data_IF_881731864482
#
_entry.id   IF_881731864482
#
_cell.length_a   1.000
_cell.length_b   1.000
_cell.length_c   1.000
_cell.angle_alpha   90.00
_cell.angle_beta   90.00
_cell.angle_gamma   90.00
#
_symmetry.space_group_name_H-M   'P 1'
#
loop_
_entity.id
_entity.type
_entity.pdbx_description
1 polymer ?
#
# COMPACT_ATOMS: atom_id res chain seq x y z
N UNK A 1 15.32 -28.77 17.13
CA UNK A 1 14.83 -27.09 16.73
C UNK A 1 12.99 -27.34 15.88
N UNK A 2 12.08 -27.80 16.75
CA UNK A 2 11.14 -27.77 16.30
C UNK A 2 10.46 -26.56 15.91
N UNK A 3 10.48 -26.52 14.22
CA UNK A 3 9.55 -25.18 13.58
C UNK A 3 8.24 -25.28 14.21
N UNK A 4 7.64 -24.57 14.62
CA UNK A 4 5.95 -24.27 14.75
C UNK A 4 5.70 -24.04 13.70
N UNK A 5 5.12 -24.92 12.65
CA UNK A 5 4.60 -24.91 11.64
C UNK A 5 2.85 -24.63 11.90
N UNK A 6 2.57 -23.49 12.23
CA UNK A 6 1.21 -22.96 12.45
C UNK A 6 0.57 -22.68 11.48
N UNK A 7 -0.49 -23.47 11.10
CA UNK A 7 -1.36 -23.29 9.87
C UNK A 7 -1.95 -21.89 10.16
N UNK A 8 -1.74 -20.92 9.11
CA UNK A 8 -2.64 -19.84 9.34
C UNK A 8 -3.39 -19.77 8.02
N UNK A 9 -4.37 -19.67 8.71
CA UNK A 9 -5.56 -19.47 7.89
C UNK A 9 -6.05 -17.43 8.12
N UNK A 10 -5.87 -17.34 6.47
CA UNK A 10 -6.51 -15.60 6.60
C UNK A 10 -7.34 -15.61 5.33
N UNK A 11 -8.06 -14.49 6.39
CA UNK A 11 -9.83 -14.42 5.39
C UNK A 11 -9.71 -13.14 5.03
N UNK A 12 -9.81 -13.21 3.55
CA UNK A 12 -9.94 -12.23 3.07
C UNK A 12 -11.30 -11.74 2.65
N UNK A 13 -12.02 -10.62 2.77
CA UNK A 13 -12.98 -9.89 3.11
C UNK A 13 -13.38 -9.08 1.92
N UNK A 14 -14.51 -8.80 1.64
CA UNK A 14 -15.11 -7.82 0.88
C UNK A 14 -14.64 -6.27 1.05
N UNK A 15 -14.06 -6.47 2.01
CA UNK A 15 -14.03 -4.62 2.90
C UNK A 15 -12.30 -5.16 2.23
N UNK A 16 -11.57 -5.96 2.71
CA UNK A 16 -10.34 -5.92 2.14
C UNK A 16 -9.77 -5.65 0.95
N UNK A 17 -10.86 -6.44 0.07
CA UNK A 17 -10.70 -5.79 -1.31
C UNK A 17 -10.93 -4.64 -2.20
N UNK A 18 -11.85 -4.13 -1.30
CA UNK A 18 -12.44 -2.73 -1.35
C UNK A 18 -10.76 -1.42 -1.21
N UNK A 19 -10.62 -1.69 0.23
CA UNK A 19 -9.41 -1.26 0.55
C UNK A 19 -8.10 -1.56 -0.47
N UNK A 20 -7.97 -2.70 -1.12
CA UNK A 20 -7.39 -2.62 -1.87
C UNK A 20 -7.03 -1.88 -3.64
N UNK A 21 -8.29 -1.95 -3.80
CA UNK A 21 -8.64 -1.19 -5.06
C UNK A 21 -8.50 0.05 -4.68
N UNK A 22 -8.83 0.77 -3.79
CA UNK A 22 -8.69 2.44 -3.67
C UNK A 22 -7.14 2.50 -3.28
N UNK A 23 -6.82 1.90 -2.32
CA UNK A 23 -5.46 2.11 -2.24
C UNK A 23 -4.09 2.09 -3.50
N UNK A 24 -4.20 0.88 -3.85
CA UNK A 24 -3.11 0.10 -5.08
C UNK A 24 -3.88 0.70 -6.39
N UNK A 25 -5.36 0.72 -6.42
CA UNK A 25 -5.66 1.13 -7.72
C UNK A 25 -5.81 2.49 -8.11
N UNK A 26 -6.78 2.83 -7.08
CA UNK A 26 -6.77 4.54 -6.89
C UNK A 26 -5.58 5.57 -6.99
N UNK A 27 -5.73 5.22 -5.66
CA UNK A 27 -4.20 5.96 -5.31
C UNK A 27 -2.49 6.35 -5.61
N UNK A 28 -3.05 4.47 -6.01
CA UNK A 28 -1.66 4.08 -6.69
C UNK A 28 -1.77 4.92 -8.07
N UNK A 29 -2.76 5.10 -9.32
CA UNK A 29 -2.85 5.78 -10.21
C UNK A 29 -2.12 7.26 -9.94
N UNK A 30 -3.11 7.44 -9.49
CA UNK A 30 -3.01 9.14 -8.89
C UNK A 30 -1.76 8.99 -8.18
N UNK A 31 -1.02 8.36 -7.69
CA UNK A 31 0.40 9.04 -7.17
C UNK A 31 1.33 8.91 -8.28
N UNK A 32 1.53 7.42 -9.23
CA UNK A 32 2.08 7.46 -10.16
C UNK A 32 1.97 8.71 -11.39
N UNK A 33 0.87 9.37 -11.52
CA UNK A 33 0.68 10.13 -12.90
C UNK A 33 1.01 11.52 -11.84
N UNK A 34 1.14 11.58 -10.46
CA UNK A 34 2.05 12.54 -9.58
C UNK A 34 3.46 12.92 -10.18
N UNK A 35 4.09 11.41 -9.96
CA UNK A 35 5.05 11.04 -9.99
C UNK A 35 5.89 11.41 -11.76
N UNK A 36 5.31 10.74 -12.60
CA UNK A 36 5.61 11.27 -13.45
C UNK A 36 5.55 12.12 -14.13
N UNK A 37 4.18 13.25 -13.70
CA UNK A 37 5.04 14.46 -14.29
C UNK A 37 5.79 15.56 -13.64
N UNK A 38 6.64 14.61 -12.20
CA UNK A 38 8.14 15.48 -12.04
C UNK A 38 9.11 14.92 -12.17
N UNK A 39 9.16 13.59 -12.24
CA UNK A 39 10.50 13.12 -12.49
C UNK A 39 10.75 13.22 -14.19
N UNK A 40 9.27 12.61 -15.09
CA UNK A 40 9.32 12.53 -16.67
C UNK A 40 9.97 11.60 -17.10
N UNK A 41 10.01 10.67 -15.86
CA UNK A 41 10.78 9.07 -16.08
C UNK A 41 10.13 7.87 -15.55
N UNK A 42 9.69 6.83 -16.30
CA UNK A 42 8.54 6.03 -16.28
C UNK A 42 9.42 5.23 -14.84
N UNK A 43 10.27 4.87 -14.87
CA UNK A 43 10.87 4.33 -13.63
C UNK A 43 10.81 4.94 -12.48
N UNK A 44 11.39 6.15 -12.35
CA UNK A 44 11.67 7.30 -11.36
C UNK A 44 9.36 7.35 -10.79
N UNK A 45 8.67 7.36 -11.51
CA UNK A 45 7.38 7.52 -11.55
C UNK A 45 7.15 6.30 -10.95
N UNK A 46 7.15 4.67 -11.18
CA UNK A 46 6.75 3.94 -10.82
C UNK A 46 7.12 3.58 -9.23
N UNK A 47 8.77 4.01 -9.12
CA UNK A 47 9.44 3.64 -7.77
C UNK A 47 8.37 4.57 -6.63
N UNK A 48 8.27 5.97 -7.15
CA UNK A 48 8.06 7.30 -6.52
C UNK A 48 6.33 7.14 -6.20
N UNK A 49 5.43 5.98 -6.70
CA UNK A 49 4.11 6.09 -6.85
C UNK A 49 3.94 4.49 -5.81
N UNK A 50 5.13 3.48 -5.69
CA UNK A 50 5.46 2.69 -4.59
C UNK A 50 5.72 3.41 -3.34
N UNK A 51 6.64 4.08 -3.50
CA UNK A 51 6.77 4.49 -2.60
C UNK A 51 5.53 5.43 -1.66
N UNK A 52 4.92 6.08 -2.43
CA UNK A 52 3.89 7.05 -1.96
C UNK A 52 2.74 6.38 -1.39
N UNK A 53 2.56 5.31 -2.13
CA UNK A 53 1.63 4.12 -1.37
C UNK A 53 1.58 3.47 -0.09
N UNK A 54 2.82 2.96 -0.44
CA UNK A 54 3.01 2.22 0.89
C UNK A 54 3.66 3.28 2.18
N UNK A 55 3.94 4.64 2.05
CA UNK A 55 4.16 5.64 3.16
C UNK A 55 2.99 5.72 3.52
N UNK A 56 2.02 6.01 2.76
CA UNK A 56 0.11 6.17 3.30
C UNK A 56 0.03 5.20 4.03
N UNK A 57 -0.04 3.93 3.64
CA UNK A 57 -0.16 2.59 4.16
C UNK A 57 0.35 2.64 5.52
N UNK A 58 1.68 2.80 5.77
CA UNK A 58 2.51 2.92 7.14
C UNK A 58 2.28 4.12 7.58
N UNK A 59 1.55 5.21 7.55
CA UNK A 59 1.28 6.54 8.26
C UNK A 59 -0.45 6.26 8.62
N UNK A 60 -1.17 5.97 8.02
CA UNK A 60 -2.61 5.02 8.66
C UNK A 60 -2.33 4.40 9.45
N UNK A 61 -1.53 3.26 9.38
CA UNK A 61 -1.12 2.04 10.49
C UNK A 61 -0.46 2.98 11.95
N UNK A 62 0.12 4.18 12.00
CA UNK A 62 0.87 4.73 12.79
C UNK A 62 -0.32 5.25 13.42
N UNK A 63 -1.09 6.63 12.71
CA UNK A 63 -1.72 7.20 13.25
C UNK A 63 -2.93 6.99 14.00
N UNK A 64 -3.08 5.05 13.55
CA UNK A 64 -4.34 4.50 14.22
C UNK A 64 -3.98 4.09 15.68
N UNK A 65 -2.49 4.02 15.84
CA UNK A 65 -1.85 3.46 17.03
C UNK A 65 -2.12 4.48 18.13
N UNK A 66 -1.75 5.66 17.73
CA UNK A 66 -1.42 6.63 18.33
C UNK A 66 -2.85 7.58 18.72
N UNK A 67 -3.64 7.41 17.87
CA UNK A 67 -5.52 7.48 18.41
C UNK A 67 -6.12 6.20 19.50
N UNK A 68 -5.51 5.42 19.38
CA UNK A 68 -5.71 4.31 20.31
C UNK A 68 -5.32 4.38 21.65
#
# INVERSE_FOLDING_TARGET
>A
MLHNQEFKVYIITSGDILRFIVMEIVIGTMAYSIALKLFHNVILASAGSWAGTEGIKRLTGALRTIAK
#
